data_IF_803602189531
#
_entry.id   IF_803602189531
#
_cell.length_a   1.000
_cell.length_b   1.000
_cell.length_c   1.000
_cell.angle_alpha   90.00
_cell.angle_beta   90.00
_cell.angle_gamma   90.00
#
_symmetry.space_group_name_H-M   'P 1'
#
loop_
_entity.id
_entity.type
_entity.pdbx_description
1 polymer ?
#
# COMPACT_ATOMS: atom_id res chain seq x y z
N UNK A 1 -11.71 -7.73 6.64
CA UNK A 1 -10.31 -7.37 5.98
C UNK A 1 -10.40 -5.64 6.53
N UNK A 2 -8.80 -6.03 6.58
CA UNK A 2 -8.58 -4.26 7.75
C UNK A 2 -7.66 -3.64 6.29
N UNK A 3 -8.50 -2.42 5.44
CA UNK A 3 -8.34 -1.80 4.42
C UNK A 3 -7.81 -0.26 5.16
N UNK A 4 -6.17 0.65 4.61
CA UNK A 4 -5.84 1.71 4.85
C UNK A 4 -6.37 2.70 3.84
N UNK A 5 -7.60 3.48 3.76
CA UNK A 5 -7.27 4.23 2.55
C UNK A 5 -6.56 6.00 3.15
N UNK A 6 -5.73 5.85 1.80
CA UNK A 6 -4.84 6.79 1.69
C UNK A 6 -5.10 8.26 1.01
N UNK A 7 -6.08 7.72 -0.19
CA UNK A 7 -6.62 9.09 -0.27
C UNK A 7 -8.02 8.70 -1.21
N UNK A 8 -8.79 9.60 -1.16
CA UNK A 8 -10.06 9.48 -1.81
C UNK A 8 -10.29 10.56 -3.46
N UNK A 9 -10.09 10.53 -4.64
CA UNK A 9 -10.22 10.70 -5.67
C UNK A 9 -10.98 11.93 -6.03
N UNK A 10 -11.27 13.17 -5.93
CA UNK A 10 -11.94 14.10 -6.48
C UNK A 10 -12.09 14.66 -7.77
N UNK A 11 -11.14 13.59 -8.61
CA UNK A 11 -11.11 13.76 -10.20
C UNK A 11 -10.21 15.26 -10.25
N UNK A 12 -9.67 15.60 -9.75
CA UNK A 12 -8.68 16.81 -9.62
C UNK A 12 -7.00 17.01 -9.36
N UNK A 13 -7.06 16.47 -7.68
CA UNK A 13 -6.27 16.12 -7.31
C UNK A 13 -5.60 14.76 -7.34
N UNK A 14 -4.27 14.83 -8.01
CA UNK A 14 -3.18 13.51 -8.52
C UNK A 14 -2.27 13.59 -7.35
N UNK A 15 -2.69 12.38 -7.01
CA UNK A 15 -1.76 11.55 -5.59
C UNK A 15 -0.84 10.46 -6.54
N UNK A 16 0.40 10.85 -6.28
CA UNK A 16 2.13 9.98 -6.71
C UNK A 16 2.60 9.54 -5.33
N UNK A 17 2.96 8.57 -4.95
CA UNK A 17 3.86 7.87 -4.26
C UNK A 17 4.26 7.11 -4.02
N UNK A 18 5.02 6.44 -2.80
CA UNK A 18 5.38 5.24 -2.76
C UNK A 18 5.21 4.44 -1.31
N UNK A 19 4.59 3.23 -1.53
CA UNK A 19 3.90 2.50 -0.45
C UNK A 19 5.42 1.15 0.12
N UNK A 20 5.49 1.54 0.83
CA UNK A 20 6.85 0.27 1.12
C UNK A 20 5.61 -0.27 2.82
N UNK A 21 6.54 -1.55 2.43
CA UNK A 21 5.81 -3.06 3.12
C UNK A 21 6.85 -3.52 4.09
N UNK A 22 7.14 -2.86 5.44
CA UNK A 22 8.24 -4.05 6.12
C UNK A 22 7.24 -5.51 6.53
N UNK A 23 8.08 -7.01 6.44
CA UNK A 23 7.74 -7.76 7.07
C UNK A 23 8.83 -8.10 8.18
N UNK A 24 8.24 -8.66 9.11
CA UNK A 24 9.47 -8.86 10.32
C UNK A 24 9.49 -10.09 10.07
N UNK A 25 11.15 -10.07 10.24
CA UNK A 25 11.78 -11.40 10.39
C UNK A 25 11.43 -12.63 11.45
N UNK A 26 10.55 -12.09 12.71
CA UNK A 26 9.70 -12.49 13.45
C UNK A 26 8.71 -13.61 12.61
N UNK A 27 8.02 -12.50 11.67
CA UNK A 27 6.85 -13.86 10.83
C UNK A 27 7.06 -14.55 10.66
N UNK A 28 5.93 -15.74 11.13
CA UNK A 28 6.04 -17.06 9.96
C UNK A 28 5.88 -17.40 8.61
N UNK A 29 4.79 -16.56 8.13
CA UNK A 29 4.15 -16.29 6.98
C UNK A 29 5.10 -15.14 6.16
N UNK A 30 4.78 -14.62 4.68
CA UNK A 30 4.90 -13.90 4.30
C UNK A 30 3.68 -12.84 4.25
N UNK A 31 3.50 -11.95 3.95
CA UNK A 31 2.49 -10.24 3.49
C UNK A 31 2.11 -10.65 2.34
N UNK A 32 0.93 -10.26 2.01
CA UNK A 32 0.33 -10.09 0.84
C UNK A 32 -0.20 -8.87 0.52
N UNK A 33 0.08 -8.44 0.08
CA UNK A 33 -0.92 -6.66 -0.11
C UNK A 33 -0.70 -6.46 -1.35
N UNK A 34 -2.50 -5.88 -1.37
CA UNK A 34 -2.88 -4.93 -2.42
C UNK A 34 -2.76 -3.52 -2.59
N UNK A 35 -2.43 -2.97 -3.16
CA UNK A 35 -2.00 -1.23 -3.70
C UNK A 35 -3.16 -0.90 -4.41
N UNK A 36 -4.07 -0.51 -4.34
CA UNK A 36 -5.03 0.00 -5.10
C UNK A 36 -4.66 1.36 -6.23
N UNK A 37 -4.94 1.59 -7.55
CA UNK A 37 -4.93 3.21 -8.10
C UNK A 37 -5.83 2.76 -8.97
N UNK A 38 -5.12 3.62 -10.36
CA UNK A 38 -5.18 3.33 -11.86
C UNK A 38 -5.30 1.95 -11.79
N UNK A 39 -4.31 1.35 -11.23
CA UNK A 39 -4.10 0.01 -11.69
C UNK A 39 -3.97 -0.58 -10.40
N UNK A 40 -4.26 -1.98 -9.96
CA UNK A 40 -4.05 -2.74 -8.53
C UNK A 40 -2.75 -3.53 -9.18
N UNK A 41 -1.62 -3.25 -7.76
CA UNK A 41 -0.49 -3.80 -7.58
C UNK A 41 -0.60 -4.67 -6.43
N UNK A 42 -0.51 -6.28 -6.43
CA UNK A 42 0.17 -7.25 -5.67
C UNK A 42 1.80 -6.90 -5.04
N UNK A 43 1.78 -7.27 -3.79
CA UNK A 43 3.60 -7.24 -3.68
C UNK A 43 3.34 -8.65 -2.10
N UNK A 44 4.17 -9.24 -2.14
CA UNK A 44 4.30 -10.70 -1.71
C UNK A 44 5.73 -10.15 -0.79
N UNK A 45 6.01 -9.76 0.38
CA UNK A 45 6.94 -9.57 1.40
C UNK A 45 7.00 -10.90 2.25
N UNK A 46 8.31 -11.41 2.05
CA UNK A 46 9.04 -12.71 2.63
C UNK A 46 9.23 -11.84 3.94
N UNK A 47 9.35 -12.44 5.01
CA UNK A 47 10.00 -12.30 6.72
C UNK A 47 11.17 -11.94 6.49
N UNK A 48 11.20 -10.72 6.92
CA UNK A 48 12.79 -10.14 7.19
C UNK A 48 13.09 -9.08 6.12
N UNK A 49 12.12 -9.11 5.36
CA UNK A 49 12.10 -8.11 3.69
C UNK A 49 11.42 -6.93 3.90
N UNK A 50 11.88 -5.66 3.03
CA UNK A 50 10.57 -4.66 2.48
C UNK A 50 10.91 -4.93 0.76
N UNK A 51 9.40 -4.46 0.37
CA UNK A 51 9.31 -4.42 -0.77
C UNK A 51 8.63 -2.63 -0.97
N UNK A 52 8.55 -2.44 -2.00
CA UNK A 52 8.16 -0.84 -2.14
C UNK A 52 7.83 -1.29 -3.43
N UNK A 53 6.71 -0.41 -3.78
CA UNK A 53 5.83 -0.10 -5.10
C UNK A 53 5.44 1.91 -5.21
N UNK A 54 6.03 2.31 -6.66
CA UNK A 54 5.38 3.67 -6.74
C UNK A 54 4.62 4.02 -7.89
N UNK A 55 3.71 4.35 -7.22
CA UNK A 55 2.97 5.04 -8.69
C UNK A 55 2.20 6.28 -8.66
N UNK A 56 0.86 6.50 -9.52
CA UNK A 56 0.47 7.45 -9.68
C UNK A 56 -1.15 6.74 -8.77
N UNK A 57 -1.85 7.90 -8.56
CA UNK A 57 -3.52 8.21 -8.16
C UNK A 57 -3.68 6.61 -7.23
N UNK A 58 -2.47 6.71 -6.65
CA UNK A 58 -2.51 5.42 -5.57
C UNK A 58 -3.83 6.00 -4.18
N UNK A 59 -4.85 5.06 -4.31
CA UNK A 59 -5.84 5.24 -3.12
C UNK A 59 -5.97 4.43 -2.02
N UNK A 60 -5.86 2.86 -1.71
CA UNK A 60 -5.34 2.70 -0.77
C UNK A 60 -4.43 1.62 -0.31
N UNK A 61 -4.40 0.36 0.71
CA UNK A 61 -3.42 -0.65 0.41
C UNK A 61 -4.54 -1.58 1.84
N UNK A 62 -4.47 -2.29 1.38
CA UNK A 62 -5.09 -4.34 1.79
C UNK A 62 -4.05 -4.79 2.37
N UNK A 63 -4.10 -5.87 2.99
CA UNK A 63 -3.92 -6.72 3.79
C UNK A 63 -4.60 -7.97 2.88
N UNK A 64 -4.42 -8.60 2.38
CA UNK A 64 -4.95 -9.87 1.81
C UNK A 64 -4.57 -11.34 2.31
N UNK A 65 -5.26 -12.17 1.97
CA UNK A 65 -4.61 -13.50 2.72
C UNK A 65 -4.09 -14.06 3.72
N UNK A 66 -4.68 -13.33 4.81
CA UNK A 66 -4.15 -13.20 6.39
C UNK A 66 -4.00 -15.17 6.44
N UNK A 67 -2.93 -15.58 6.79
CA UNK A 67 -3.09 -16.73 7.20
C UNK A 67 -3.50 -17.13 8.54
N UNK A 68 -4.92 -18.22 8.52
CA UNK A 68 -5.87 -18.61 9.77
C UNK A 68 -5.39 -19.69 10.46
N UNK A 69 -4.24 -19.78 10.94
CA UNK A 69 -4.03 -20.84 11.62
C UNK A 69 -3.64 -20.11 13.24
N UNK A 70 -3.46 -20.99 14.12
CA UNK A 70 -3.19 -20.90 15.86
C UNK A 70 -1.37 -20.59 15.51
N UNK A 71 -0.72 -20.79 14.45
CA UNK A 71 0.72 -20.90 14.71
C UNK A 71 1.17 -19.60 13.98
N UNK A 72 0.52 -18.89 12.94
CA UNK A 72 0.32 -17.70 12.28
C UNK A 72 0.72 -16.78 13.33
N UNK A 73 2.06 -16.57 13.00
CA UNK A 73 2.61 -14.48 13.64
C UNK A 73 3.03 -13.60 12.34
N UNK A 74 2.23 -12.39 12.37
CA UNK A 74 2.54 -11.62 11.49
C UNK A 74 2.92 -10.12 11.82
N UNK A 75 3.91 -9.69 11.88
CA UNK A 75 4.57 -8.49 12.43
C UNK A 75 5.06 -7.66 11.35
N UNK A 76 4.71 -6.25 11.24
CA UNK A 76 5.26 -5.85 10.07
C UNK A 76 5.50 -3.95 10.37
N UNK A 77 5.19 -3.09 9.04
CA UNK A 77 5.41 -1.91 8.81
C UNK A 77 5.16 -1.35 7.62
N UNK A 78 4.04 -0.58 7.48
CA UNK A 78 3.72 0.62 6.24
C UNK A 78 4.18 1.32 6.62
N UNK A 79 4.95 2.07 5.55
CA UNK A 79 5.43 3.57 5.40
C UNK A 79 4.96 3.75 4.04
N UNK A 80 4.27 5.05 4.24
CA UNK A 80 3.76 5.33 2.45
C UNK A 80 3.84 7.06 2.61
N UNK A 81 4.70 7.67 1.41
CA UNK A 81 5.12 8.66 0.96
C UNK A 81 4.37 8.73 0.52
N UNK A 82 3.69 9.97 -0.15
CA UNK A 82 3.10 10.96 -0.87
C UNK A 82 3.18 12.25 -1.32
N UNK A 83 3.49 12.69 -2.58
CA UNK A 83 3.21 14.32 -2.83
C UNK A 83 2.09 14.00 -3.82
N UNK A 84 1.29 15.45 -3.65
CA UNK A 84 -0.04 15.69 -4.53
C UNK A 84 0.38 17.33 -4.89
N UNK A 85 -0.45 17.08 -6.07
CA UNK A 85 -0.41 17.95 -7.20
C UNK A 85 -1.78 18.50 -7.26
N UNK A 86 -2.10 19.58 -6.76
CA UNK A 86 -3.33 20.31 -7.14
C UNK A 86 -2.96 21.53 -7.86
N UNK A 87 -3.36 21.65 -8.93
CA UNK A 87 -3.32 22.60 -10.25
C UNK A 87 -4.72 23.23 -10.32
N UNK A 88 -5.03 24.38 -9.94
CA UNK A 88 -6.20 25.36 -10.40
C UNK A 88 -6.00 25.52 -11.81
N UNK A 89 -6.47 24.58 -12.43
CA UNK A 89 -6.70 24.84 -14.10
C UNK A 89 -7.26 26.07 -14.35
N UNK A 90 -6.94 27.58 -14.74
CA UNK A 90 -7.03 28.09 -15.03
C UNK A 90 -6.67 28.29 -16.72
N UNK A 91 -7.31 27.92 -17.43
CA UNK A 91 -7.63 28.03 -18.69
C UNK A 91 -8.48 29.10 -18.94
N UNK A 92 -7.75 30.48 -19.29
CA UNK A 92 -8.60 31.36 -19.96
C UNK A 92 -8.52 30.78 -21.44
#
# INVERSE_FOLDING_TARGET
>A
MQTLELWKSDGKTIVSGTVSVYNSSNSTDPVTIIISGISTTTLVVLPGNTSSFTGTDLQSVEMIDIPNTSLSYLEGKYCCQFTYCHSKSNRI
#
